data_IF_500980466469
#
_entry.id   IF_500980466469
#
_cell.length_a   1.000
_cell.length_b   1.000
_cell.length_c   1.000
_cell.angle_alpha   90.00
_cell.angle_beta   90.00
_cell.angle_gamma   90.00
#
_symmetry.space_group_name_H-M   'P 1'
#
loop_
_entity.id
_entity.type
_entity.pdbx_description
1 polymer ?
#
# COMPACT_ATOMS: atom_id res chain seq x y z
N UNK A 1 31.58 2.56 5.30
CA UNK A 1 30.94 3.30 5.29
C UNK A 1 29.42 2.89 5.13
N UNK A 2 28.29 3.13 6.17
CA UNK A 2 27.02 2.42 5.20
C UNK A 2 26.78 2.88 3.89
N UNK A 3 25.50 2.74 3.42
CA UNK A 3 25.09 3.24 2.05
C UNK A 3 24.63 4.25 1.85
N UNK A 4 24.16 5.07 3.25
CA UNK A 4 23.49 5.94 3.63
C UNK A 4 24.76 7.17 3.52
N UNK A 5 25.65 7.14 3.82
CA UNK A 5 26.80 8.23 4.29
C UNK A 5 27.03 8.00 2.70
N UNK A 6 27.66 6.85 1.85
CA UNK A 6 28.05 7.06 0.52
C UNK A 6 27.26 8.15 -0.07
N UNK A 7 25.91 8.11 0.02
CA UNK A 7 25.15 9.16 -0.54
C UNK A 7 24.98 10.29 -0.30
N UNK A 8 24.92 10.32 0.93
CA UNK A 8 24.99 11.73 1.71
C UNK A 8 26.19 12.50 1.28
N UNK A 9 27.42 12.05 1.49
CA UNK A 9 28.72 12.87 0.89
C UNK A 9 28.58 13.27 -0.39
N UNK A 10 27.93 12.46 -1.45
CA UNK A 10 27.68 12.91 -2.74
C UNK A 10 26.72 13.90 -3.24
N UNK A 11 25.46 13.82 -2.31
CA UNK A 11 24.42 14.72 -3.14
C UNK A 11 23.67 14.88 -1.54
N UNK A 12 24.22 15.17 -0.45
CA UNK A 12 23.63 16.12 0.55
C UNK A 12 22.63 15.66 1.21
N UNK A 13 21.29 15.98 1.42
CA UNK A 13 20.38 16.07 2.15
C UNK A 13 19.71 14.08 1.22
N UNK A 14 20.18 13.78 1.63
CA UNK A 14 19.26 12.28 1.29
C UNK A 14 17.75 11.65 2.24
N UNK A 15 16.89 11.07 1.39
CA UNK A 15 15.51 10.65 2.01
C UNK A 15 15.56 8.85 1.63
N UNK A 16 15.20 8.31 2.64
CA UNK A 16 15.05 6.56 2.43
C UNK A 16 13.43 6.75 2.05
N UNK A 17 12.74 5.99 1.29
CA UNK A 17 11.32 5.82 1.31
C UNK A 17 11.52 4.37 0.83
N UNK A 18 10.48 3.97 1.30
CA UNK A 18 9.66 2.51 1.50
C UNK A 18 7.84 2.94 1.99
N UNK A 19 7.01 1.24 0.97
CA UNK A 19 5.70 1.46 1.90
C UNK A 19 5.19 0.48 2.34
N UNK A 20 3.94 0.44 2.76
CA UNK A 20 3.39 -0.11 3.44
C UNK A 20 1.95 -0.73 2.42
N UNK A 21 1.62 -2.10 2.19
CA UNK A 21 0.26 -2.29 2.22
C UNK A 21 -0.18 -2.57 0.74
N UNK A 22 0.91 -2.76 -0.26
CA UNK A 22 0.64 -3.11 -1.69
C UNK A 22 -0.17 -4.43 -1.67
N UNK A 23 -0.06 -5.37 -1.31
CA UNK A 23 -0.50 -7.00 -1.01
C UNK A 23 -1.97 -6.73 -0.49
N UNK A 24 -2.50 -5.94 0.27
CA UNK A 24 -3.68 -5.69 1.12
C UNK A 24 -4.79 -5.81 -0.04
N UNK A 25 -5.71 -6.62 0.54
CA UNK A 25 -6.98 -6.45 -0.27
C UNK A 25 -7.74 -5.03 0.10
N UNK A 26 -7.42 -4.15 0.97
CA UNK A 26 -8.63 -3.10 1.99
C UNK A 26 -7.52 -2.52 2.04
N UNK A 27 -8.08 -1.22 2.06
CA UNK A 27 -7.22 0.25 2.66
C UNK A 27 -5.89 0.68 1.63
N UNK A 28 -5.65 1.66 2.20
CA UNK A 28 -4.97 2.77 0.83
C UNK A 28 -2.87 1.64 1.36
N UNK A 29 -2.66 1.88 -0.20
CA UNK A 29 -1.05 2.04 0.19
C UNK A 29 -0.70 3.13 1.06
N UNK A 30 0.57 3.14 1.99
CA UNK A 30 0.68 4.14 2.90
C UNK A 30 2.47 3.85 2.37
N UNK A 31 3.11 5.59 2.00
CA UNK A 31 4.29 5.63 1.58
C UNK A 31 5.25 6.55 3.62
N UNK A 32 6.19 6.16 3.33
CA UNK A 32 6.83 7.05 4.26
C UNK A 32 8.40 8.04 3.54
N UNK A 33 8.70 9.07 4.35
CA UNK A 33 9.92 9.47 3.45
C UNK A 33 10.42 9.38 4.44
N UNK A 34 11.54 9.67 4.57
CA UNK A 34 12.48 9.23 6.27
C UNK A 34 13.86 10.40 5.77
N UNK A 35 14.06 11.57 6.55
CA UNK A 35 15.80 11.84 6.78
C UNK A 35 16.50 12.18 8.19
N UNK A 36 17.11 11.26 8.16
CA UNK A 36 17.49 10.99 9.81
C UNK A 36 18.54 12.01 9.96
N UNK A 37 18.27 12.81 11.21
CA UNK A 37 18.84 13.95 11.48
C UNK A 37 20.21 13.12 12.23
N UNK A 38 19.66 12.33 13.21
CA UNK A 38 20.52 11.67 14.39
C UNK A 38 20.64 9.98 14.01
N UNK A 39 21.51 9.43 14.72
CA UNK A 39 21.92 8.10 14.68
C UNK A 39 20.94 7.23 15.68
N UNK A 40 20.37 6.43 15.12
CA UNK A 40 18.77 5.63 15.74
C UNK A 40 20.05 3.78 15.55
N UNK A 41 19.67 3.12 16.79
CA UNK A 41 20.29 2.08 16.80
C UNK A 41 18.98 1.02 16.75
N UNK A 42 19.50 -0.11 15.80
CA UNK A 42 18.44 -0.84 15.92
C UNK A 42 17.25 -0.92 14.71
N UNK A 43 17.42 0.22 14.02
CA UNK A 43 16.97 -0.11 12.32
C UNK A 43 16.91 -1.12 12.26
N UNK A 44 16.10 -1.93 11.28
CA UNK A 44 15.98 -2.89 10.57
C UNK A 44 14.38 -3.05 9.78
N UNK A 45 14.63 -4.28 8.61
CA UNK A 45 13.37 -4.25 8.05
C UNK A 45 12.07 -4.43 8.88
N UNK A 46 10.89 -3.64 8.41
CA UNK A 46 9.99 -3.53 9.57
C UNK A 46 9.29 -4.51 9.90
N UNK A 47 9.51 -5.67 9.31
CA UNK A 47 8.90 -7.11 8.93
C UNK A 47 9.59 -8.34 10.07
N UNK A 48 11.05 -7.90 10.70
CA UNK A 48 11.89 -8.52 10.86
C UNK A 48 11.94 -7.77 12.93
N UNK A 49 11.36 -7.08 12.73
CA UNK A 49 10.78 -6.27 14.53
C UNK A 49 9.87 -7.28 14.79
N UNK A 50 9.52 -7.22 15.90
CA UNK A 50 8.06 -7.56 16.49
C UNK A 50 7.32 -5.93 16.85
N UNK A 51 6.21 -5.75 16.99
CA UNK A 51 5.29 -4.81 17.03
C UNK A 51 5.72 -4.02 18.56
N UNK A 52 6.30 -4.45 19.68
CA UNK A 52 6.62 -3.76 20.28
C UNK A 52 7.90 -2.87 19.94
N UNK A 53 8.82 -3.53 19.64
CA UNK A 53 10.02 -2.81 18.97
C UNK A 53 9.78 -2.12 17.78
N UNK A 54 9.12 -2.49 16.95
CA UNK A 54 8.68 -1.14 15.61
C UNK A 54 7.91 -0.05 16.49
N UNK A 55 6.88 -0.52 17.28
CA UNK A 55 6.34 0.84 17.81
C UNK A 55 7.58 1.88 18.76
N UNK A 56 8.43 1.40 19.40
CA UNK A 56 9.76 2.32 20.23
C UNK A 56 10.36 2.35 19.20
N UNK A 57 10.74 2.05 18.18
CA UNK A 57 11.33 2.41 17.05
C UNK A 57 10.88 3.61 16.20
N UNK A 58 9.26 3.67 15.96
CA UNK A 58 8.83 4.55 15.75
C UNK A 58 8.49 5.94 16.14
N UNK A 59 8.33 5.96 17.68
CA UNK A 59 8.56 6.85 18.33
C UNK A 59 9.98 7.67 18.20
N UNK A 60 11.00 6.93 18.41
CA UNK A 60 12.23 7.23 18.47
C UNK A 60 12.60 7.73 17.10
N UNK A 61 12.20 7.56 15.83
CA UNK A 61 12.51 8.29 14.57
C UNK A 61 11.87 9.31 14.50
N UNK A 62 9.91 9.39 14.41
CA UNK A 62 9.73 10.50 14.78
C UNK A 62 10.19 11.84 15.87
N UNK A 63 11.03 11.64 16.94
CA UNK A 63 11.74 12.92 17.56
C UNK A 63 12.91 13.07 17.18
N UNK A 64 13.52 12.15 15.90
CA UNK A 64 14.96 12.16 15.55
C UNK A 64 15.16 12.38 13.77
N UNK A 65 14.10 12.71 13.13
CA UNK A 65 13.73 12.38 12.20
C UNK A 65 12.98 13.50 11.57
N UNK A 66 13.58 14.14 9.94
CA UNK A 66 12.78 14.95 9.22
C UNK A 66 11.30 13.67 8.97
N UNK A 67 10.40 13.49 8.50
CA UNK A 67 9.11 12.26 8.24
C UNK A 67 8.24 12.88 7.36
N UNK A 68 7.52 12.44 6.27
CA UNK A 68 6.91 12.93 5.22
C UNK A 68 6.37 11.29 5.18
N UNK A 69 4.75 11.25 5.00
CA UNK A 69 3.74 10.33 5.12
C UNK A 69 2.84 10.65 3.78
N UNK A 70 3.01 9.84 2.92
CA UNK A 70 2.38 10.39 1.99
C UNK A 70 1.09 8.47 1.64
N UNK A 71 0.11 9.01 1.08
CA UNK A 71 -1.07 8.18 1.17
C UNK A 71 -1.63 8.13 -0.44
N UNK A 72 -1.87 6.39 -1.30
CA UNK A 72 -3.06 6.69 -2.21
C UNK A 72 -3.87 5.41 -1.37
N UNK A 73 -5.21 6.26 -2.15
CA UNK A 73 -6.64 5.60 -1.23
C UNK A 73 -7.21 4.62 -2.16
N UNK A 74 -7.52 3.73 -1.68
CA UNK A 74 -8.05 2.86 -2.99
C UNK A 74 -8.81 2.65 -4.25
N UNK A 75 -9.54 4.49 -4.10
CA UNK A 75 -9.87 4.51 -5.27
C UNK A 75 -8.47 4.74 -6.37
N UNK A 76 -7.25 5.36 -5.58
CA UNK A 76 -6.68 5.62 -6.59
C UNK A 76 -5.94 4.09 -6.96
N UNK A 77 -5.93 2.97 -6.26
CA UNK A 77 -5.20 1.98 -6.23
C UNK A 77 -6.08 1.69 -7.90
N UNK A 78 -7.58 1.26 -7.42
CA UNK A 78 -8.62 1.19 -8.60
C UNK A 78 -7.90 1.78 -9.72
N UNK A 79 -8.20 2.72 -10.05
CA UNK A 79 -7.89 4.18 -11.20
C UNK A 79 -6.37 3.67 -12.01
N UNK A 80 -5.50 3.89 -10.63
CA UNK A 80 -4.09 4.02 -11.33
C UNK A 80 -3.31 2.60 -11.37
N UNK A 81 -3.77 1.26 -10.84
CA UNK A 81 -3.26 0.14 -10.18
C UNK A 81 -2.14 0.47 -9.30
N UNK A 82 -2.13 -0.42 -8.56
CA UNK A 82 -1.12 -0.87 -7.43
C UNK A 82 0.37 -0.54 -7.61
N UNK A 83 0.88 -0.16 -8.76
CA UNK A 83 2.27 0.17 -9.00
C UNK A 83 2.28 2.32 -9.29
N UNK A 84 1.15 2.48 -9.96
CA UNK A 84 1.25 4.00 -10.25
C UNK A 84 0.88 4.75 -8.57
N UNK A 85 -0.07 3.90 -8.23
CA UNK A 85 -0.95 4.11 -6.69
C UNK A 85 0.13 4.42 -5.75
N UNK A 86 1.29 3.54 -5.22
CA UNK A 86 2.81 2.97 -4.44
C UNK A 86 3.61 4.54 -4.82
N UNK A 87 3.81 4.55 -6.31
CA UNK A 87 4.55 5.75 -6.87
C UNK A 87 3.88 6.80 -6.41
N UNK A 88 2.48 7.32 -6.18
CA UNK A 88 1.73 8.32 -5.88
C UNK A 88 1.95 8.53 -4.40
N UNK A 89 1.73 7.59 -3.60
CA UNK A 89 1.67 7.76 -2.46
C UNK A 89 3.06 8.57 -2.23
N UNK A 90 4.03 7.37 -2.79
CA UNK A 90 5.72 8.43 -2.49
C UNK A 90 6.42 9.68 -2.71
N UNK A 91 5.43 9.95 -3.78
CA UNK A 91 5.61 11.49 -3.80
C UNK A 91 4.75 12.41 -2.92
N UNK A 92 4.21 11.75 -2.88
CA UNK A 92 3.17 12.96 -1.59
C UNK A 92 4.00 12.81 -0.20
N UNK A 93 5.12 11.30 0.20
CA UNK A 93 5.67 11.36 0.92
C UNK A 93 6.73 11.91 1.20
N UNK A 94 7.46 12.65 0.34
CA UNK A 94 8.24 13.74 -0.33
C UNK A 94 7.89 15.10 0.21
N UNK A 95 6.91 15.11 -0.76
CA UNK A 95 5.73 16.58 -0.49
C UNK A 95 5.65 16.67 0.80
N UNK A 96 5.22 16.13 1.46
CA UNK A 96 5.20 16.40 3.19
C UNK A 96 6.23 16.36 3.84
N UNK A 97 7.43 16.21 3.44
CA UNK A 97 8.51 16.24 3.93
C UNK A 97 9.15 17.74 4.08
N UNK A 98 9.59 17.64 5.66
CA UNK A 98 9.81 19.47 5.98
C UNK A 98 10.92 19.98 5.82
N UNK A 99 12.10 19.06 4.82
CA UNK A 99 13.29 19.33 3.67
C UNK A 99 13.15 18.57 3.00
N UNK A 100 13.63 19.62 2.16
CA UNK A 100 13.82 19.03 0.91
C UNK A 100 14.66 17.91 0.26
N UNK A 101 15.08 16.84 0.41
CA UNK A 101 16.08 16.29 -0.18
C UNK A 101 16.49 16.47 -1.65
N UNK A 102 17.51 16.26 -2.11
CA UNK A 102 18.43 16.45 -3.11
C UNK A 102 18.79 14.47 -3.71
N UNK A 103 18.01 14.10 -3.39
CA UNK A 103 18.19 12.56 -3.37
C UNK A 103 17.80 11.73 -2.72
N UNK A 104 17.38 10.30 -3.28
CA UNK A 104 16.22 9.69 -2.83
C UNK A 104 16.77 8.24 -3.09
N UNK A 105 17.17 7.47 -1.73
CA UNK A 105 16.85 5.93 -1.89
C UNK A 105 15.84 5.06 -1.50
N UNK A 106 14.86 4.27 -2.74
CA UNK A 106 13.90 3.43 -2.86
C UNK A 106 14.06 2.25 -2.61
N UNK A 107 12.98 1.41 -1.78
CA UNK A 107 12.58 0.26 -1.61
C UNK A 107 12.55 -0.23 -2.84
N UNK A 108 12.75 -1.43 -3.17
CA UNK A 108 12.25 -1.89 -4.76
C UNK A 108 12.85 -1.75 -5.83
N UNK A 109 12.19 -1.75 -7.11
CA UNK A 109 13.01 -1.82 -8.07
C UNK A 109 12.06 -0.68 -9.51
N UNK A 110 12.44 0.01 -10.56
CA UNK A 110 11.91 0.40 -11.33
C UNK A 110 11.04 1.62 -10.90
N UNK A 111 11.43 2.50 -9.79
CA UNK A 111 10.66 3.47 -9.33
C UNK A 111 11.26 4.50 -9.81
N UNK A 112 10.76 6.03 -10.15
CA UNK A 112 11.51 6.88 -10.31
C UNK A 112 10.44 7.91 -9.75
N UNK A 113 10.55 8.56 -8.76
CA UNK A 113 9.81 9.85 -8.13
C UNK A 113 10.39 11.34 -8.90
N UNK A 114 9.78 12.50 -8.19
CA UNK A 114 10.14 13.61 -8.73
C UNK A 114 11.09 14.09 -8.26
N UNK A 115 12.31 13.33 -6.84
CA UNK A 115 13.18 13.73 -6.54
C UNK A 115 14.10 12.82 -7.62
N UNK A 116 15.15 12.81 -7.78
CA UNK A 116 16.42 11.88 -8.01
C UNK A 116 16.51 10.81 -7.31
N UNK A 117 16.90 9.98 -7.92
CA UNK A 117 17.33 8.93 -6.62
C UNK A 117 17.45 7.40 -7.68
N UNK A 118 17.57 6.22 -6.20
CA UNK A 118 17.92 5.14 -7.23
C UNK A 118 17.51 4.44 -6.07
N UNK A 119 17.18 2.90 -6.76
CA UNK A 119 15.62 1.86 -6.21
C UNK A 119 16.54 0.84 -5.83
N UNK A 120 16.83 0.27 -4.39
CA UNK A 120 17.54 -0.97 -3.89
C UNK A 120 16.68 -1.92 -3.27
N UNK A 121 17.13 -2.77 -4.14
CA UNK A 121 16.56 -4.27 -3.86
C UNK A 121 16.67 -4.54 -2.58
N UNK A 122 15.50 -5.39 -1.52
CA UNK A 122 15.96 -5.04 -0.18
C UNK A 122 16.54 -3.72 0.41
N UNK A 123 16.38 -2.87 -0.14
CA UNK A 123 16.74 -1.30 0.25
C UNK A 123 16.14 -1.58 1.91
N UNK A 124 15.62 -1.85 2.75
CA UNK A 124 15.09 -1.89 4.11
C UNK A 124 16.32 -2.44 5.16
N UNK A 125 16.82 -3.80 4.25
CA UNK A 125 18.00 -4.32 4.71
C UNK A 125 19.63 -3.67 4.75
N UNK A 126 19.60 -2.82 3.53
CA UNK A 126 20.83 -1.84 3.59
C UNK A 126 20.82 -0.80 3.90
N UNK A 127 19.86 0.10 3.87
CA UNK A 127 19.77 1.70 4.26
C UNK A 127 19.26 1.40 5.41
N UNK A 128 19.36 1.95 6.34
CA UNK A 128 18.85 2.53 7.79
C UNK A 128 17.85 3.55 7.39
N UNK A 129 18.38 4.29 6.35
CA UNK A 129 16.94 5.38 5.90
C UNK A 129 15.98 4.91 5.14
N UNK A 130 15.82 3.93 4.36
CA UNK A 130 15.17 2.98 3.72
C UNK A 130 14.54 1.80 5.15
N UNK A 131 14.93 1.64 6.15
CA UNK A 131 14.63 0.44 7.14
C UNK A 131 13.26 1.70 8.41
N UNK A 132 14.29 2.78 8.13
CA UNK A 132 13.56 3.58 9.11
C UNK A 132 12.01 4.23 8.49
N UNK A 133 12.06 4.41 6.70
CA UNK A 133 10.71 4.79 6.32
C UNK A 133 9.76 3.41 6.52
N UNK A 134 10.66 2.85 6.49
CA UNK A 134 9.46 0.79 6.33
C UNK A 134 8.82 0.51 7.45
N UNK A 135 9.62 1.05 8.81
CA UNK A 135 9.04 1.31 10.21
C UNK A 135 8.23 2.30 10.02
N UNK A 136 8.06 3.28 10.17
CA UNK A 136 7.05 4.64 9.47
C UNK A 136 6.01 4.14 9.07
N UNK A 137 6.04 3.92 7.66
CA UNK A 137 4.79 3.34 6.72
C UNK A 137 3.89 2.34 7.30
N UNK A 138 4.50 1.08 8.03
CA UNK A 138 3.60 -0.24 8.66
C UNK A 138 3.23 0.11 10.01
N UNK A 139 4.24 0.74 10.66
CA UNK A 139 3.05 1.53 11.98
C UNK A 139 1.84 2.44 11.64
N UNK A 140 2.25 3.51 11.36
CA UNK A 140 1.19 4.33 10.22
C UNK A 140 -0.33 3.66 9.87
N UNK A 141 -0.10 2.95 8.80
CA UNK A 141 -0.89 2.15 8.53
C UNK A 141 -1.62 0.96 9.08
N UNK A 142 -1.00 0.52 9.95
CA UNK A 142 -1.39 -0.80 10.90
C UNK A 142 -2.24 0.23 11.97
N UNK A 143 -1.91 1.32 12.77
CA UNK A 143 -2.65 2.23 13.04
C UNK A 143 -4.22 2.36 12.59
N UNK A 144 -3.77 2.96 11.10
CA UNK A 144 -4.80 3.26 10.50
C UNK A 144 -6.15 1.98 10.11
N UNK A 145 -5.52 0.58 10.23
CA UNK A 145 -6.28 -0.31 9.85
C UNK A 145 -7.10 -0.71 10.87
N UNK A 146 -6.36 -0.41 12.36
CA UNK A 146 -7.32 -0.67 13.54
C UNK A 146 -8.08 0.13 13.67
N UNK A 147 -8.49 1.38 13.48
CA UNK A 147 -9.24 2.28 13.25
C UNK A 147 -10.61 1.76 12.10
N UNK A 148 -10.15 1.45 11.02
CA UNK A 148 -10.92 0.57 10.38
C UNK A 148 -11.98 0.03 10.87
N UNK A 149 -11.41 -1.42 11.97
CA UNK A 149 -12.16 -1.66 12.53
C UNK A 149 -13.06 -1.60 13.37
N UNK A 150 -12.85 -0.02 13.76
CA UNK A 150 -13.89 0.32 15.10
C UNK A 150 -15.04 0.81 13.94
N UNK A 151 -14.49 1.37 12.31
CA UNK A 151 -15.55 1.51 11.75
C UNK A 151 -16.69 0.85 11.32
N UNK A 152 -15.78 -0.72 10.83
CA UNK A 152 -16.48 -2.09 10.66
C UNK A 152 -15.83 -3.45 11.19
N UNK A 153 -16.71 -3.31 12.60
CA UNK A 153 -16.58 -3.96 13.29
C UNK A 153 -16.89 -5.68 12.91
N UNK A 154 -17.02 -5.94 12.08
CA UNK A 154 -17.61 -6.98 11.74
C UNK A 154 -16.55 -7.95 10.58
N UNK A 155 -15.33 -6.87 10.68
CA UNK A 155 -13.97 -7.16 9.65
C UNK A 155 -12.49 -6.63 10.60
N UNK A 156 -12.00 -7.79 10.94
CA UNK A 156 -11.14 -8.14 11.93
C UNK A 156 -9.45 -7.02 11.48
N UNK A 157 -9.63 -5.85 10.49
CA UNK A 157 -8.69 -5.08 10.27
C UNK A 157 -7.43 -5.04 11.37
N UNK A 158 -7.95 -4.56 12.38
CA UNK A 158 -6.83 -5.02 13.15
C UNK A 158 -6.04 -6.48 13.06
N UNK A 159 -6.54 -7.08 13.45
CA UNK A 159 -5.86 -8.38 12.92
C UNK A 159 -4.69 -8.41 11.68
N UNK A 160 -6.00 -8.76 10.81
CA UNK A 160 -5.06 -9.34 9.43
C UNK A 160 -4.91 -7.91 8.69
N UNK A 161 -4.94 -6.83 8.91
CA UNK A 161 -4.46 -5.38 8.29
C UNK A 161 -4.87 -5.38 6.71
N UNK A 162 -5.84 -5.61 6.80
CA UNK A 162 -6.58 -5.95 5.07
C UNK A 162 -5.72 -6.85 3.97
N UNK A 163 -4.89 -7.81 4.61
CA UNK A 163 -4.42 -8.81 3.69
C UNK A 163 -5.15 -9.51 3.39
N UNK A 164 -4.94 -10.87 2.20
CA UNK A 164 -5.97 -11.59 1.78
C UNK A 164 -5.80 -12.90 2.53
N UNK A 165 -5.67 -12.69 3.89
CA UNK A 165 -5.91 -14.09 4.82
C UNK A 165 -6.91 -14.57 4.65
N UNK A 166 -7.13 -16.12 5.15
CA UNK A 166 -8.36 -16.87 5.30
C UNK A 166 -9.67 -16.14 6.20
N UNK A 167 -9.26 -15.44 7.14
CA UNK A 167 -10.47 -14.67 7.96
C UNK A 167 -11.01 -13.84 6.94
N UNK A 168 -10.16 -12.69 6.46
CA UNK A 168 -10.64 -11.73 5.97
C UNK A 168 -11.75 -12.01 4.54
N UNK A 169 -11.19 -13.00 3.68
CA UNK A 169 -11.86 -13.63 2.68
C UNK A 169 -13.24 -13.83 3.21
N UNK A 170 -13.39 -15.13 4.62
CA UNK A 170 -14.69 -15.37 5.12
C UNK A 170 -15.31 -14.03 5.09
N UNK A 171 -14.80 -13.13 5.79
CA UNK A 171 -15.50 -11.74 6.34
C UNK A 171 -16.16 -11.10 5.12
N UNK A 172 -15.52 -11.08 3.70
CA UNK A 172 -15.80 -10.69 2.84
C UNK A 172 -17.21 -11.00 2.03
N UNK A 173 -17.03 -12.13 2.49
CA UNK A 173 -17.84 -13.75 1.89
C UNK A 173 -19.60 -13.50 2.42
N UNK A 174 -19.11 -12.81 3.88
CA UNK A 174 -20.22 -13.19 5.41
C UNK A 174 -20.76 -11.57 5.09
N UNK A 175 -20.22 -10.62 5.28
CA UNK A 175 -20.73 -9.22 5.44
C UNK A 175 -20.69 -8.54 4.21
N UNK A 176 -20.22 -9.42 3.39
CA UNK A 176 -20.00 -8.19 1.74
C UNK A 176 -18.70 -7.43 1.27
N UNK A 177 -18.52 -6.98 0.35
CA UNK A 177 -17.23 -5.86 -0.19
C UNK A 177 -17.66 -4.71 0.24
N UNK A 178 -16.70 -3.85 0.49
CA UNK A 178 -16.43 -2.34 1.26
C UNK A 178 -16.31 -1.07 -0.20
N UNK A 179 -16.47 0.04 0.21
CA UNK A 179 -15.82 0.98 -0.45
C UNK A 179 -14.30 0.96 -0.47
N UNK A 180 -13.88 0.86 0.94
CA UNK A 180 -12.46 0.93 1.37
C UNK A 180 -11.57 -0.68 0.69
N UNK A 181 -12.38 -1.62 -0.03
CA UNK A 181 -11.84 -2.56 -0.58
C UNK A 181 -11.11 -2.19 -1.58
N UNK A 182 -9.86 -2.94 -2.75
CA UNK A 182 -9.66 -2.70 -4.07
C UNK A 182 -10.39 -3.30 -4.46
N UNK A 183 -11.60 -2.86 -5.29
CA UNK A 183 -12.55 -3.21 -6.29
C UNK A 183 -11.75 -4.23 -7.54
N UNK A 184 -10.69 -3.74 -7.75
CA UNK A 184 -10.03 -4.23 -8.60
C UNK A 184 -8.93 -5.41 -8.96
N UNK A 185 -8.98 -5.44 -7.58
CA UNK A 185 -8.21 -6.74 -7.10
C UNK A 185 -9.20 -7.89 -7.09
N UNK A 186 -8.47 -8.85 -7.78
CA UNK A 186 -9.14 -10.39 -8.23
C UNK A 186 -10.15 -10.84 -7.10
N UNK A 187 -9.48 -11.05 -5.92
CA UNK A 187 -10.60 -11.92 -4.81
C UNK A 187 -11.45 -11.04 -4.58
N UNK A 188 -11.43 -9.66 -4.73
CA UNK A 188 -12.08 -8.30 -4.26
C UNK A 188 -13.51 -8.37 -5.24
N UNK A 189 -12.68 -8.15 -6.75
CA UNK A 189 -13.94 -8.33 -7.92
C UNK A 189 -14.89 -9.52 -7.85
N UNK A 190 -13.75 -10.83 -7.78
CA UNK A 190 -14.67 -11.93 -7.87
C UNK A 190 -16.14 -12.09 -6.88
N UNK A 191 -16.03 -11.39 -5.46
CA UNK A 191 -17.36 -11.28 -4.63
C UNK A 191 -17.90 -10.25 -4.96
N UNK A 192 -17.87 -9.39 -6.02
CA UNK A 192 -18.52 -7.79 -6.16
C UNK A 192 -19.48 -8.15 -7.21
N UNK A 193 -21.12 -7.96 -6.59
CA UNK A 193 -22.15 -7.69 -7.56
C UNK A 193 -22.27 -6.31 -8.18
N UNK A 194 -22.95 -6.30 -9.21
CA UNK A 194 -23.33 -5.25 -9.73
C UNK A 194 -24.36 -4.17 -9.54
N UNK A 195 -25.53 -5.04 -8.18
CA UNK A 195 -26.16 -4.29 -7.56
C UNK A 195 -25.34 -3.75 -6.38
N UNK A 196 -24.47 -4.19 -5.87
CA UNK A 196 -23.56 -3.94 -4.40
C UNK A 196 -23.22 -2.55 -5.08
N UNK A 197 -22.27 -2.69 -6.30
CA UNK A 197 -21.24 -1.52 -6.81
C UNK A 197 -22.32 -0.27 -7.27
N UNK A 198 -23.86 -0.53 -7.75
CA UNK A 198 -24.78 0.50 -8.07
C UNK A 198 -25.28 1.32 -7.01
N UNK A 199 -24.84 0.48 -5.46
CA UNK A 199 -25.69 0.95 -3.97
C UNK A 199 -24.30 1.18 -3.70
N UNK A 200 -23.17 1.57 -4.41
CA UNK A 200 -22.01 2.45 -3.72
C UNK A 200 -22.00 3.81 -4.33
N UNK A 201 -22.45 3.65 -5.79
CA UNK A 201 -22.28 4.77 -6.75
C UNK A 201 -23.71 5.70 -5.92
N UNK A 202 -25.04 5.45 -5.87
CA UNK A 202 -26.48 5.65 -5.86
C UNK A 202 -26.31 6.41 -4.36
N UNK A 203 -25.53 5.83 -2.95
CA UNK A 203 -24.92 6.38 -1.73
C UNK A 203 -23.97 7.45 -1.54
N UNK A 204 -23.77 7.40 -2.86
CA UNK A 204 -22.36 8.77 -2.61
C UNK A 204 -20.80 7.94 -1.74
N UNK A 205 -20.84 6.81 -1.86
CA UNK A 205 -19.72 6.23 -1.19
C UNK A 205 -18.36 5.61 -2.13
N UNK A 206 -18.73 5.92 -3.16
CA UNK A 206 -17.81 5.96 -4.55
C UNK A 206 -17.93 6.91 -5.45
N UNK A 207 -16.69 7.49 -6.30
CA UNK A 207 -17.11 8.43 -7.11
C UNK A 207 -17.23 7.84 -8.66
N UNK A 208 -18.07 8.25 -9.75
CA UNK A 208 -18.34 8.26 -11.10
C UNK A 208 -17.24 7.49 -11.41
N UNK A 209 -15.79 8.02 -11.36
CA UNK A 209 -15.09 7.65 -12.33
C UNK A 209 -14.48 5.92 -11.55
N UNK A 210 -14.55 6.34 -10.41
CA UNK A 210 -14.51 4.63 -9.85
C UNK A 210 -15.36 3.82 -10.50
N UNK A 211 -16.86 4.12 -10.20
CA UNK A 211 -17.54 3.21 -10.42
C UNK A 211 -18.10 2.53 -12.06
N UNK A 212 -17.58 3.81 -12.87
CA UNK A 212 -17.22 3.02 -14.41
C UNK A 212 -16.10 2.15 -14.31
N UNK A 213 -15.08 2.38 -14.16
CA UNK A 213 -13.89 1.59 -14.08
C UNK A 213 -14.28 0.25 -13.48
N UNK A 214 -15.24 0.16 -12.77
CA UNK A 214 -14.90 -1.67 -11.62
C UNK A 214 -16.19 -2.27 -12.57
N UNK A 215 -17.37 -0.93 -13.12
CA UNK A 215 -18.29 -1.74 -14.14
C UNK A 215 -17.60 -2.19 -15.22
N UNK A 216 -16.61 -1.78 -15.95
CA UNK A 216 -16.24 -2.54 -16.87
C UNK A 216 -14.98 -3.95 -16.71
N UNK A 217 -14.53 -3.95 -15.53
CA UNK A 217 -14.17 -4.77 -14.63
C UNK A 217 -14.73 -6.24 -14.86
N UNK A 218 -16.00 -5.80 -13.95
CA UNK A 218 -16.95 -7.10 -14.21
C UNK A 218 -17.86 -7.17 -15.34
N UNK A 219 -17.71 -6.65 -15.85
CA UNK A 219 -18.54 -6.81 -17.84
C UNK A 219 -17.38 -7.79 -18.35
N UNK A 220 -15.77 -7.45 -18.91
CA UNK A 220 -15.23 -7.72 -19.04
C UNK A 220 -14.89 -9.42 -18.02
N UNK A 221 -15.06 -9.57 -17.11
CA UNK A 221 -15.02 -10.83 -16.10
C UNK A 221 -15.54 -11.64 -16.66
N UNK A 222 -16.85 -11.04 -16.46
CA UNK A 222 -18.17 -12.14 -17.38
C UNK A 222 -18.08 -12.90 -18.66
N UNK A 223 -17.35 -12.13 -19.67
CA UNK A 223 -17.15 -12.46 -21.15
C UNK A 223 -16.24 -13.72 -21.30
N UNK A 224 -15.02 -13.93 -19.94
CA UNK A 224 -13.98 -14.16 -19.74
C UNK A 224 -14.64 -15.55 -19.15
N UNK A 225 -15.24 -15.77 -18.25
CA UNK A 225 -15.85 -16.84 -17.97
C UNK A 225 -16.68 -17.43 -18.99
N UNK A 226 -18.04 -16.36 -19.49
CA UNK A 226 -18.48 -17.57 -20.56
C UNK A 226 -17.95 -18.25 -21.86
N UNK A 227 -16.72 -17.51 -22.05
CA UNK A 227 -15.73 -17.44 -23.34
C UNK A 227 -15.00 -19.61 -22.64
N UNK A 228 -14.65 -19.70 -21.26
CA UNK A 228 -14.27 -20.52 -21.11
C UNK A 228 -14.65 -21.83 -20.70
N UNK A 229 -16.54 -21.50 -20.72
CA UNK A 229 -17.66 -22.28 -20.68
C UNK A 229 -17.80 -22.77 -21.61
N UNK A 230 -17.38 -22.24 -23.12
CA UNK A 230 -18.07 -22.12 -24.05
C UNK A 230 -16.85 -23.45 -25.02
N UNK A 231 -15.31 -23.47 -24.59
CA UNK A 231 -14.04 -23.88 -25.16
C UNK A 231 -14.44 -25.47 -24.16
N UNK A 232 -14.96 -25.50 -22.85
CA UNK A 232 -14.61 -26.66 -22.13
C UNK A 232 -16.29 -27.61 -22.71
N UNK A 233 -17.14 -26.90 -23.01
CA UNK A 233 -18.41 -27.95 -23.90
C UNK A 233 -17.96 -28.34 -25.17
N UNK A 234 -17.21 -27.74 -25.80
CA UNK A 234 -16.92 -28.24 -27.27
C UNK A 234 -15.55 -29.07 -27.25
N UNK A 235 -14.94 -30.05 -26.34
CA UNK A 235 -14.25 -30.75 -26.32
C UNK A 235 -14.69 -32.23 -26.13
N UNK A 236 -14.75 -32.83 -27.55
CA UNK A 236 -15.08 -33.90 -27.91
C UNK A 236 -14.64 -35.04 -27.03
N UNK A 237 -16.11 -35.69 -26.63
CA UNK A 237 -15.56 -36.92 -25.76
C UNK A 237 -14.65 -37.62 -26.66
N UNK A 238 -13.15 -37.69 -26.52
CA UNK A 238 -12.47 -39.11 -27.49
C UNK A 238 -12.56 -40.40 -26.02
#
# INVERSE_FOLDING_TARGET
MGIDELYKKEFGIVAGVDEAGRGCLAGPVVAAAVVLEKEIEGINDSKQLSPAKRERLFDEIMGKAAVGIGIASPEEIDLHNIFNATKLAMNRALENLSVGPSFVLVDGKGIELRVPGTCLVKGDQKSKLIGAASIVAKVFRDRLMSEFHKMYPQFSFHKHKGYATKEHLNEIRKNGVLPIHRMSFEPVLELLTDDLLREFFEKGLISENRFEHIKNLLEAKKSVVFRKERTDHNLPLF
#
